data_IF_766054812702
#
_entry.id   IF_766054812702
#
_cell.length_a   1.000
_cell.length_b   1.000
_cell.length_c   1.000
_cell.angle_alpha   90.00
_cell.angle_beta   90.00
_cell.angle_gamma   90.00
#
_symmetry.space_group_name_H-M   'P 1'
#
loop_
_entity.id
_entity.type
_entity.pdbx_description
1 polymer ?
#
# COMPACT_ATOMS: atom_id res chain seq x y z
N UNK A 1 -3.73 0.19 5.89
CA UNK A 1 -3.91 -0.81 4.88
C UNK A 1 -5.48 -0.53 3.89
N UNK A 2 -5.32 -0.54 3.02
CA UNK A 2 -6.60 0.17 2.22
C UNK A 2 -8.40 0.62 2.66
N UNK A 3 -8.00 0.44 3.47
CA UNK A 3 -9.83 0.76 4.54
C UNK A 3 -11.19 -0.41 3.71
N UNK A 4 -10.60 -1.10 3.40
CA UNK A 4 -11.43 -2.28 2.30
C UNK A 4 -11.79 -2.07 0.84
N UNK A 5 -11.01 -1.62 0.75
CA UNK A 5 -11.35 -0.82 -0.86
C UNK A 5 -10.23 -1.28 -1.95
N UNK A 6 -10.77 -2.56 -2.05
CA UNK A 6 -9.94 -3.99 -2.34
C UNK A 6 -10.36 -4.34 -4.04
N UNK A 7 -11.78 -3.59 -4.42
CA UNK A 7 -12.02 -3.58 -5.86
C UNK A 7 -11.25 -2.89 -6.72
N UNK A 8 -11.13 -2.87 -8.10
CA UNK A 8 -10.75 -2.09 -9.44
C UNK A 8 -11.33 -0.99 -8.97
N UNK A 9 -13.02 -0.76 -8.77
CA UNK A 9 -13.66 0.65 -8.44
C UNK A 9 -13.38 1.13 -6.79
N UNK A 10 -13.48 0.61 -6.28
CA UNK A 10 -12.95 0.83 -4.89
C UNK A 10 -11.54 1.50 -4.86
N UNK A 11 -11.05 1.03 -4.91
CA UNK A 11 -9.39 1.82 -5.16
C UNK A 11 -9.50 2.86 -6.48
N UNK A 12 -9.98 2.76 -7.37
CA UNK A 12 -10.33 3.91 -8.09
C UNK A 12 -11.14 4.71 -7.50
N UNK A 13 -12.23 5.11 -6.85
CA UNK A 13 -12.59 6.17 -6.03
C UNK A 13 -11.69 6.49 -5.03
N UNK A 14 -11.16 5.25 -4.49
CA UNK A 14 -10.27 6.24 -3.28
C UNK A 14 -9.05 6.67 -3.88
N UNK A 15 -8.58 6.63 -5.01
CA UNK A 15 -7.28 7.63 -5.42
C UNK A 15 -7.52 8.82 -6.13
N UNK A 16 -9.30 8.82 -6.48
CA UNK A 16 -9.45 10.07 -7.43
C UNK A 16 -9.25 9.64 -9.05
N UNK A 17 -9.50 8.83 -9.68
CA UNK A 17 -8.73 8.10 -10.63
C UNK A 17 -10.32 7.26 -11.74
N UNK A 18 -10.32 7.28 -12.62
CA UNK A 18 -11.37 6.19 -13.65
C UNK A 18 -11.02 4.67 -13.44
N UNK A 19 -11.73 3.68 -13.12
CA UNK A 19 -11.62 2.23 -12.95
C UNK A 19 -10.78 1.68 -14.26
N UNK A 20 -11.16 2.75 -15.15
CA UNK A 20 -10.53 2.48 -16.68
C UNK A 20 -9.03 2.13 -16.39
N UNK A 21 -9.00 3.59 -16.52
CA UNK A 21 -7.08 3.55 -16.27
C UNK A 21 -6.12 3.24 -15.01
N UNK A 22 -7.02 1.95 -14.03
CA UNK A 22 -6.47 1.45 -13.38
C UNK A 22 -6.32 -0.27 -13.88
N UNK A 23 -6.42 -0.33 -14.86
CA UNK A 23 -6.43 -1.76 -15.87
C UNK A 23 -4.59 -2.41 -16.22
N UNK A 24 -4.29 -1.48 -16.95
CA UNK A 24 -2.76 -1.38 -16.71
C UNK A 24 -2.04 -1.20 -15.53
N UNK A 25 -2.09 -0.23 -14.65
CA UNK A 25 -1.25 -0.67 -13.58
C UNK A 25 -1.39 -1.77 -13.17
N UNK A 26 -2.97 -1.80 -12.50
CA UNK A 26 -3.00 -3.02 -11.91
C UNK A 26 -2.61 -5.16 -12.57
N UNK A 27 -2.28 -4.58 -13.51
CA UNK A 27 -1.97 -5.54 -14.59
C UNK A 27 -0.34 -5.82 -14.63
N UNK A 28 0.40 -4.62 -14.44
CA UNK A 28 1.51 -4.64 -13.98
C UNK A 28 2.28 -5.17 -13.02
N UNK A 29 1.16 -4.44 -11.43
CA UNK A 29 1.78 -4.97 -10.36
C UNK A 29 1.03 -6.61 -10.18
N UNK A 30 0.14 -7.10 -10.86
CA UNK A 30 -0.26 -8.63 -10.70
C UNK A 30 1.34 -9.36 -11.48
N UNK A 31 1.40 -9.16 -12.55
CA UNK A 31 2.66 -9.52 -13.30
C UNK A 31 4.05 -9.25 -12.56
N UNK A 32 4.32 -8.51 -11.88
CA UNK A 32 5.76 -8.18 -11.09
C UNK A 32 5.24 -9.04 -9.94
N UNK A 33 4.35 -10.08 -9.05
CA UNK A 33 4.05 -10.78 -8.39
C UNK A 33 3.87 -9.63 -7.25
N UNK A 34 3.41 -8.61 -6.89
CA UNK A 34 3.00 -7.41 -6.26
C UNK A 34 1.75 -7.43 -5.33
N UNK A 35 0.44 -7.78 -6.44
CA UNK A 35 -0.64 -8.45 -6.37
C UNK A 35 -1.31 -9.47 -6.82
N UNK A 36 -2.41 -10.51 -5.62
CA UNK A 36 -2.88 -11.21 -6.34
C UNK A 36 -4.53 -10.56 -6.38
N UNK A 37 -5.01 -11.44 -7.95
CA UNK A 37 -6.42 -11.10 -7.96
C UNK A 37 -7.41 -12.28 -7.25
N UNK A 38 -8.15 -12.49 -6.07
CA UNK A 38 -8.72 -13.49 -5.63
C UNK A 38 -10.01 -13.11 -6.08
N UNK A 39 -10.94 -14.30 -6.13
CA UNK A 39 -12.39 -13.97 -6.50
C UNK A 39 -12.88 -14.35 -5.41
N UNK A 40 -13.81 -13.45 -5.23
CA UNK A 40 -14.75 -13.29 -3.78
C UNK A 40 -16.11 -13.92 -3.93
N UNK A 41 -16.02 -15.12 -2.94
CA UNK A 41 -17.19 -16.15 -3.38
C UNK A 41 -18.54 -15.85 -2.42
N UNK A 42 -18.26 -14.67 -1.80
CA UNK A 42 -19.75 -14.04 -1.27
C UNK A 42 -19.98 -12.91 -1.76
N UNK A 43 -19.75 -12.24 -2.55
CA UNK A 43 -20.48 -10.83 -3.21
C UNK A 43 -20.39 -11.12 -5.01
N UNK A 44 -20.55 -11.61 -5.38
CA UNK A 44 -21.32 -11.86 -6.83
C UNK A 44 -19.87 -11.39 -7.80
N UNK A 45 -19.27 -12.31 -7.68
CA UNK A 45 -18.37 -12.54 -9.35
C UNK A 45 -17.19 -10.98 -8.98
N UNK A 46 -16.75 -10.37 -8.20
CA UNK A 46 -16.29 -8.66 -8.01
C UNK A 46 -14.99 -9.78 -7.61
N UNK A 47 -13.90 -9.92 -8.30
CA UNK A 47 -12.45 -9.89 -7.81
C UNK A 47 -11.87 -8.97 -6.76
N UNK A 48 -10.99 -9.32 -5.82
CA UNK A 48 -10.55 -8.46 -4.95
C UNK A 48 -8.95 -8.31 -5.29
N UNK A 49 -8.31 -7.58 -4.66
CA UNK A 49 -6.55 -7.51 -4.91
C UNK A 49 -6.09 -7.38 -3.47
N UNK A 50 -4.96 -8.27 -3.59
CA UNK A 50 -4.43 -8.49 -1.84
C UNK A 50 -2.95 -8.33 -2.36
N UNK A 51 -2.38 -7.50 -1.64
CA UNK A 51 -0.76 -7.46 -1.95
C UNK A 51 -0.22 -8.81 -1.08
N UNK A 52 0.65 -9.01 -2.33
CA UNK A 52 1.68 -10.38 -1.92
C UNK A 52 2.81 -10.88 -1.70
N UNK A 53 3.55 -9.18 -1.65
CA UNK A 53 5.02 -9.24 -1.74
C UNK A 53 4.86 -9.16 0.04
N UNK A 54 5.65 -10.30 0.27
CA UNK A 54 6.11 -10.09 1.62
C UNK A 54 6.86 -9.36 2.49
N UNK A 55 7.66 -8.72 2.11
CA UNK A 55 8.43 -7.61 2.25
C UNK A 55 8.20 -6.19 2.42
N UNK A 56 7.04 -5.86 1.18
CA UNK A 56 6.33 -4.70 1.13
C UNK A 56 4.97 -4.77 2.21
N UNK A 57 4.48 -5.79 2.35
CA UNK A 57 3.55 -5.93 3.33
C UNK A 57 4.24 -5.61 4.74
N UNK A 58 5.32 -6.39 4.89
CA UNK A 58 6.23 -6.09 6.20
C UNK A 58 6.81 -4.58 6.64
N UNK A 59 6.85 -3.78 5.41
CA UNK A 59 7.24 -2.40 5.41
C UNK A 59 6.11 -1.75 6.01
N UNK A 60 5.02 -1.71 5.10
CA UNK A 60 4.16 -1.21 5.36
C UNK A 60 3.41 -1.11 6.99
N UNK A 61 3.30 -2.59 7.16
CA UNK A 61 2.72 -2.90 8.54
C UNK A 61 3.26 -2.48 9.79
N UNK A 62 4.58 -2.58 9.95
CA UNK A 62 5.60 -2.67 11.01
C UNK A 62 6.48 -1.41 10.26
N UNK A 63 7.40 -1.21 9.43
CA UNK A 63 8.34 -0.06 9.50
C UNK A 63 7.96 1.41 9.40
N UNK A 64 6.57 1.31 8.65
CA UNK A 64 5.69 2.64 8.53
C UNK A 64 5.59 3.77 10.05
N UNK A 65 4.41 2.78 10.61
CA UNK A 65 4.49 3.74 12.09
C UNK A 65 5.83 3.71 12.81
N UNK A 66 6.63 3.30 12.30
CA UNK A 66 8.15 3.41 13.38
C UNK A 66 8.58 4.54 12.92
N UNK A 67 8.74 4.52 11.62
CA UNK A 67 9.48 5.88 10.77
C UNK A 67 8.98 7.10 11.16
N UNK A 68 8.25 7.74 11.57
CA UNK A 68 7.84 8.85 12.37
C UNK A 68 8.73 9.32 13.33
N UNK A 69 8.94 8.06 14.33
CA UNK A 69 9.99 8.07 15.46
C UNK A 69 11.21 8.22 15.38
N UNK A 70 11.26 7.58 14.21
CA UNK A 70 12.80 7.71 13.75
C UNK A 70 13.37 8.76 13.10
N UNK A 71 12.88 9.14 12.17
CA UNK A 71 12.86 10.45 11.76
C UNK A 71 12.71 11.74 12.94
N UNK A 72 11.77 11.51 13.77
CA UNK A 72 12.00 12.17 15.25
C UNK A 72 13.25 12.29 16.35
N UNK A 73 13.66 11.12 16.40
CA UNK A 73 15.18 10.58 16.82
C UNK A 73 16.35 11.28 16.04
N UNK A 74 16.56 11.14 14.67
CA UNK A 74 17.65 11.45 13.39
C UNK A 74 17.77 13.18 13.61
N UNK A 75 16.35 13.55 13.68
CA UNK A 75 16.35 15.64 14.44
C UNK A 75 16.52 15.91 15.70
N UNK A 76 16.00 15.01 16.14
CA UNK A 76 17.08 15.26 17.71
C UNK A 76 18.42 14.83 18.08
N UNK A 77 19.26 13.89 17.32
CA UNK A 77 20.56 13.91 17.38
C UNK A 77 21.48 14.82 16.24
N UNK A 78 21.05 15.41 15.17
CA UNK A 78 21.21 16.76 14.05
C UNK A 78 21.32 17.33 15.09
N UNK A 79 20.22 17.45 15.95
CA UNK A 79 20.16 18.73 16.84
C UNK A 79 21.24 18.82 17.98
N UNK A 80 21.51 17.88 18.42
CA UNK A 80 22.83 17.94 19.90
C UNK A 80 23.94 17.09 19.16
N UNK A 81 24.24 18.05 17.97
CA UNK A 81 25.68 18.18 17.33
C UNK A 81 26.22 19.05 17.79
N UNK A 82 28.30 18.92 18.23
CA UNK A 82 29.28 19.54 19.11
C UNK A 82 29.14 20.79 18.62
N UNK A 83 28.49 21.85 19.81
CA UNK A 83 28.58 23.36 19.40
C UNK A 83 27.56 23.64 20.67
N UNK A 84 27.66 23.38 22.05
CA UNK A 84 26.85 23.99 23.24
C UNK A 84 28.33 24.57 24.15
#
# INVERSE_FOLDING_TARGET
>A
MAEGNATRGGIAGYIGRKATDLQHPLTVLEDAGLLVRAPEPLRGGRSRYRITEPLIAFYQAVMRPAWTALEQRRGSDEAAGPGA
#
